data_IF_369303090672
#
_entry.id   IF_369303090672
#
_cell.length_a   1.000
_cell.length_b   1.000
_cell.length_c   1.000
_cell.angle_alpha   90.00
_cell.angle_beta   90.00
_cell.angle_gamma   90.00
#
_symmetry.space_group_name_H-M   'P 1'
#
loop_
_entity.id
_entity.type
_entity.pdbx_description
1 polymer ?
#
# COMPACT_ATOMS: atom_id res chain seq x y z
N UNK A 1 -19.37 -15.16 18.70
CA UNK A 1 -17.84 -14.75 18.96
C UNK A 1 -16.86 -15.15 18.01
N UNK A 2 -16.33 -14.27 16.68
CA UNK A 2 -15.88 -14.69 15.60
C UNK A 2 -15.94 -13.94 14.35
N UNK A 3 -16.74 -12.92 14.89
CA UNK A 3 -17.27 -12.26 13.37
C UNK A 3 -16.44 -10.80 13.06
N UNK A 4 -15.76 -10.56 14.13
CA UNK A 4 -14.96 -8.72 14.43
C UNK A 4 -13.87 -9.06 14.26
N UNK A 5 -12.91 -9.68 13.28
CA UNK A 5 -11.28 -9.73 13.34
C UNK A 5 -11.37 -9.27 12.05
N UNK A 6 -11.84 -9.39 11.31
CA UNK A 6 -11.71 -9.68 9.64
C UNK A 6 -11.48 -8.17 9.11
N UNK A 7 -11.92 -6.74 9.45
CA UNK A 7 -12.09 -5.40 9.30
C UNK A 7 -11.18 -4.83 9.27
N UNK A 8 -10.85 -4.60 10.93
CA UNK A 8 -9.56 -4.01 12.00
C UNK A 8 -8.47 -4.55 11.09
N UNK A 9 -8.24 -5.69 10.15
CA UNK A 9 -7.04 -5.48 9.01
C UNK A 9 -7.31 -4.80 7.71
N UNK A 10 -8.04 -3.74 7.75
CA UNK A 10 -8.05 -2.72 6.71
C UNK A 10 -7.07 -1.61 7.47
N UNK A 11 -6.98 -1.53 8.78
CA UNK A 11 -6.52 -0.66 9.33
C UNK A 11 -5.00 -0.19 9.59
N UNK A 12 -4.78 -0.95 8.67
CA UNK A 12 -3.34 -0.20 7.66
C UNK A 12 -3.25 1.02 7.42
N UNK A 13 -3.26 1.96 8.42
CA UNK A 13 -3.08 2.92 8.33
C UNK A 13 -1.60 3.98 8.52
N UNK A 14 -0.86 3.17 7.13
CA UNK A 14 0.27 2.71 7.52
C UNK A 14 0.73 2.25 5.84
N UNK A 15 1.66 3.04 5.56
CA UNK A 15 2.82 3.78 5.35
C UNK A 15 2.84 5.10 4.10
N UNK A 16 1.81 5.35 3.39
CA UNK A 16 1.67 6.02 1.64
C UNK A 16 2.01 7.24 1.62
N UNK A 17 2.82 8.04 2.67
CA UNK A 17 3.09 9.17 2.47
C UNK A 17 4.19 9.72 1.93
N UNK A 18 5.31 8.26 1.54
CA UNK A 18 6.05 8.35 1.07
C UNK A 18 6.63 8.49 -0.73
N UNK A 19 5.98 7.77 -1.18
CA UNK A 19 5.63 7.18 -2.61
C UNK A 19 5.44 8.45 -3.20
N UNK A 20 3.94 9.29 -2.40
CA UNK A 20 3.79 10.59 -2.69
C UNK A 20 4.44 11.68 -3.34
N UNK A 21 5.78 11.61 -2.77
CA UNK A 21 6.66 13.34 -3.18
C UNK A 21 7.46 13.10 -4.58
N UNK A 22 7.53 11.99 -5.34
CA UNK A 22 8.59 11.99 -6.46
C UNK A 22 7.61 11.73 -7.40
N UNK A 23 7.63 12.96 -8.72
CA UNK A 23 6.86 12.04 -9.66
C UNK A 23 8.52 11.68 -10.36
N UNK A 24 7.95 10.33 -10.33
CA UNK A 24 9.50 9.29 -11.07
C UNK A 24 8.84 10.12 -12.80
N UNK A 25 9.68 10.94 -13.00
CA UNK A 25 9.97 11.18 -14.34
C UNK A 25 10.34 10.02 -15.84
N UNK A 26 9.57 9.68 -16.37
CA UNK A 26 9.97 8.30 -17.20
C UNK A 26 10.64 9.36 -18.40
N UNK A 27 12.30 9.12 -17.99
CA UNK A 27 13.09 9.86 -18.96
C UNK A 27 14.68 8.78 -18.28
N UNK A 28 14.59 7.68 -18.27
CA UNK A 28 15.69 6.80 -18.49
C UNK A 28 16.15 6.71 -19.79
N UNK A 29 16.27 7.81 -20.49
CA UNK A 29 16.51 7.19 -21.46
C UNK A 29 17.70 8.81 -22.38
N UNK A 30 18.01 9.28 -21.35
CA UNK A 30 18.87 10.64 -21.66
C UNK A 30 20.05 10.96 -20.58
N UNK A 31 20.99 10.15 -20.91
CA UNK A 31 22.12 10.66 -20.51
C UNK A 31 23.28 9.44 -20.43
N UNK A 32 23.30 8.67 -22.14
CA UNK A 32 24.08 8.72 -22.28
C UNK A 32 25.13 9.69 -23.33
N UNK A 33 26.26 10.46 -22.37
CA UNK A 33 27.19 11.30 -22.86
C UNK A 33 28.19 10.98 -21.97
N UNK A 34 29.06 10.12 -22.36
CA UNK A 34 30.63 9.95 -22.10
C UNK A 34 31.57 11.22 -21.84
N UNK A 35 32.39 11.46 -20.56
CA UNK A 35 33.77 12.20 -20.69
C UNK A 35 34.18 11.44 -20.21
N UNK A 36 35.26 11.31 -20.64
CA UNK A 36 36.73 10.57 -20.15
C UNK A 36 37.49 11.35 -19.35
N UNK A 37 37.44 11.56 -18.44
CA UNK A 37 38.83 11.67 -17.29
C UNK A 37 38.82 11.59 -16.03
N UNK A 38 39.92 10.73 -15.31
CA UNK A 38 40.18 10.66 -14.14
C UNK A 38 39.42 9.73 -13.21
N UNK A 39 40.08 8.67 -12.82
CA UNK A 39 39.86 7.62 -11.92
C UNK A 39 40.25 8.37 -10.83
N UNK A 40 38.83 8.41 -9.62
CA UNK A 40 39.03 8.47 -8.32
C UNK A 40 38.12 7.15 -8.17
N UNK A 41 39.15 6.33 -7.47
CA UNK A 41 38.60 4.79 -6.98
C UNK A 41 37.97 4.69 -5.87
N UNK A 42 37.41 5.72 -5.40
CA UNK A 42 36.54 5.76 -4.75
C UNK A 42 34.79 6.03 -5.06
N UNK A 43 34.85 7.23 -6.17
CA UNK A 43 33.39 7.09 -6.96
C UNK A 43 33.14 5.73 -7.63
N UNK A 44 33.93 4.95 -8.29
CA UNK A 44 33.53 3.90 -8.74
C UNK A 44 32.87 2.98 -7.84
N UNK A 45 33.21 2.61 -6.58
CA UNK A 45 32.26 1.34 -5.64
C UNK A 45 31.06 1.71 -5.52
N UNK A 46 30.90 3.51 -5.04
CA UNK A 46 29.17 3.62 -5.06
C UNK A 46 28.82 3.62 -6.20
N UNK A 47 29.08 4.29 -6.97
CA UNK A 47 28.57 4.00 -8.57
C UNK A 47 27.82 2.46 -8.59
N UNK A 48 28.86 2.28 -8.27
CA UNK A 48 28.88 0.38 -8.51
C UNK A 48 27.25 0.24 -7.68
N UNK A 49 27.43 0.05 -6.49
CA UNK A 49 26.77 -0.19 -5.65
C UNK A 49 25.05 0.59 -5.76
N UNK A 50 25.02 1.14 -6.22
CA UNK A 50 23.65 2.42 -6.35
C UNK A 50 22.40 1.88 -7.66
N UNK A 51 23.78 1.59 -8.88
CA UNK A 51 22.99 0.21 -10.13
C UNK A 51 23.04 -0.94 -9.78
N UNK A 52 23.10 -1.56 -8.62
CA UNK A 52 23.28 -2.79 -7.95
C UNK A 52 21.72 -2.64 -7.39
N UNK A 53 21.75 -1.45 -6.55
CA UNK A 53 20.09 -1.32 -6.19
C UNK A 53 19.06 -0.80 -6.69
N UNK A 54 19.49 -0.02 -7.78
CA UNK A 54 18.73 0.34 -8.29
C UNK A 54 17.18 -0.76 -8.79
N UNK A 55 17.12 -1.85 -9.29
CA UNK A 55 16.67 -2.98 -10.02
C UNK A 55 15.51 -3.34 -8.32
N UNK A 56 16.25 -3.44 -6.97
CA UNK A 56 15.57 -3.57 -5.56
C UNK A 56 14.54 -2.55 -5.66
N UNK A 57 15.10 -1.38 -5.78
CA UNK A 57 13.84 0.07 -5.62
C UNK A 57 12.55 -0.13 -6.37
N UNK A 58 13.29 -0.35 -8.15
CA UNK A 58 12.17 0.03 -9.15
C UNK A 58 11.39 -1.40 -8.79
N UNK A 59 11.53 -2.89 -8.18
CA UNK A 59 10.80 -4.04 -8.15
C UNK A 59 10.15 -3.79 -6.96
N UNK A 60 10.89 -2.89 -5.44
CA UNK A 60 9.77 -2.30 -4.70
C UNK A 60 8.53 -1.40 -4.80
N UNK A 61 8.93 -0.66 -5.60
CA UNK A 61 7.51 0.49 -5.88
C UNK A 61 6.91 -0.13 -7.04
N UNK A 62 7.21 -0.93 -7.95
CA UNK A 62 5.68 -1.73 -8.74
C UNK A 62 5.06 -2.74 -7.80
N UNK A 63 5.46 -3.24 -7.07
CA UNK A 63 4.86 -3.97 -6.48
C UNK A 63 3.79 -3.35 -5.39
N UNK A 64 4.30 -2.14 -4.83
CA UNK A 64 3.70 -1.39 -3.27
C UNK A 64 2.69 -0.78 -4.77
N UNK A 65 2.80 -0.13 -5.75
CA UNK A 65 1.75 0.22 -7.03
C UNK A 65 0.39 -0.46 -7.23
N UNK A 66 1.07 -1.70 -7.55
CA UNK A 66 0.10 -2.89 -7.42
C UNK A 66 -0.60 -3.41 -6.66
N UNK A 67 -0.35 -3.33 -5.39
CA UNK A 67 -1.26 -2.81 -4.37
C UNK A 67 -2.14 -1.93 -4.04
N UNK A 68 -1.91 -0.87 -4.10
CA UNK A 68 -3.14 -0.16 -4.26
C UNK A 68 -3.44 0.66 -5.48
N UNK A 69 -3.37 -0.13 -6.44
CA UNK A 69 -3.95 -0.57 -7.71
C UNK A 69 -5.05 -1.60 -7.17
N UNK A 70 -4.52 -2.51 -6.44
CA UNK A 70 -5.77 -3.74 -6.07
C UNK A 70 -6.92 -3.19 -4.99
N UNK A 71 -6.22 -2.84 -3.90
CA UNK A 71 -6.73 -1.92 -3.08
C UNK A 71 -8.12 -1.00 -3.39
N UNK A 72 -7.72 -0.15 -4.44
CA UNK A 72 -8.37 0.82 -4.73
C UNK A 72 -9.68 -0.01 -6.02
N UNK A 73 -9.05 -1.36 -6.75
CA UNK A 73 -10.26 -1.56 -7.34
C UNK A 73 -10.90 -2.50 -6.42
N UNK A 74 -10.31 -3.39 -5.43
CA UNK A 74 -11.74 -3.89 -4.44
C UNK A 74 -12.71 -3.08 -3.69
N UNK A 75 -11.95 -1.97 -3.36
CA UNK A 75 -12.51 -1.14 -2.63
C UNK A 75 -13.51 -0.31 -3.47
N UNK A 76 -13.58 -0.09 -4.49
CA UNK A 76 -14.52 0.58 -5.34
C UNK A 76 -15.23 -0.09 -5.70
N UNK A 77 -15.26 -1.76 -5.86
CA UNK A 77 -15.95 -2.72 -5.98
C UNK A 77 -16.95 -2.88 -4.91
N UNK A 78 -16.59 -2.88 -3.69
CA UNK A 78 -16.94 -2.79 -2.31
C UNK A 78 -18.21 -1.39 -2.20
N UNK A 79 -17.17 -0.47 -2.35
CA UNK A 79 -18.27 0.74 -1.93
C UNK A 79 -19.63 1.12 -3.19
N UNK A 80 -19.32 -0.02 -4.48
CA UNK A 80 -20.17 0.44 -5.42
C UNK A 80 -21.69 -0.76 -5.40
N UNK A 81 -21.08 -1.91 -4.58
CA UNK A 81 -22.13 -2.93 -4.05
C UNK A 81 -22.49 -2.02 -2.73
N UNK A 82 -22.17 -1.46 -1.80
CA UNK A 82 -22.87 -0.75 -0.81
C UNK A 82 -23.59 -0.53 -0.80
N UNK A 83 -23.20 1.03 -2.17
CA UNK A 83 -24.06 2.22 -2.49
C UNK A 83 -25.24 1.24 -2.86
N UNK A 84 -25.29 0.54 -3.77
CA UNK A 84 -26.36 -0.61 -4.11
C UNK A 84 -27.62 -1.22 -4.22
N UNK A 85 -26.56 -1.98 -2.33
CA UNK A 85 -27.34 -2.41 -1.91
C UNK A 85 -28.51 -1.06 -0.59
N UNK A 86 -27.46 -0.17 -0.32
CA UNK A 86 -28.39 0.78 0.40
C UNK A 86 -29.34 1.38 0.01
N UNK A 87 -29.45 1.90 -1.45
CA UNK A 87 -30.62 2.11 -2.63
C UNK A 87 -31.61 1.10 -2.60
N UNK A 88 -31.47 -0.24 -2.35
CA UNK A 88 -32.69 -0.93 -2.56
C UNK A 88 -33.37 -1.28 -0.84
N UNK A 89 -32.91 -0.45 -0.24
CA UNK A 89 -33.59 -0.93 1.37
C UNK A 89 -34.96 0.25 0.94
N UNK A 90 -35.68 -0.29 1.90
CA UNK A 90 -37.11 0.60 1.83
C UNK A 90 -37.12 1.66 2.86
N UNK A 91 -36.12 1.63 3.74
CA UNK A 91 -35.78 2.78 4.56
C UNK A 91 -35.15 3.83 3.86
N UNK A 92 -35.79 5.56 4.48
CA UNK A 92 -35.01 6.33 3.91
C UNK A 92 -34.82 7.19 5.04
N UNK A 93 -33.81 6.95 6.30
CA UNK A 93 -33.15 7.34 7.20
C UNK A 93 -32.33 8.34 6.91
N UNK A 94 -32.06 9.48 8.01
CA UNK A 94 -30.75 9.95 8.18
C UNK A 94 -29.68 9.68 7.78
N UNK A 95 -29.15 8.32 8.44
CA UNK A 95 -28.23 7.59 8.11
C UNK A 95 -27.77 7.16 6.83
N UNK A 96 -28.91 6.69 6.26
CA UNK A 96 -28.92 6.27 4.46
C UNK A 96 -28.72 7.90 3.80
N UNK A 97 -29.33 8.97 4.22
CA UNK A 97 -29.33 10.30 3.30
C UNK A 97 -27.96 11.09 3.77
N UNK A 98 -27.19 10.99 4.93
CA UNK A 98 -25.81 10.93 4.82
C UNK A 98 -24.53 10.34 3.92
N UNK A 99 -24.97 8.92 4.36
CA UNK A 99 -23.45 7.87 3.91
C UNK A 99 -24.10 7.94 2.85
N UNK A 100 -25.04 7.72 1.51
CA UNK A 100 -24.91 7.63 0.48
C UNK A 100 -24.28 8.53 -0.16
N UNK A 101 -24.60 10.09 -0.19
CA UNK A 101 -23.68 11.13 -0.62
C UNK A 101 -21.70 10.56 -0.45
N UNK A 102 -21.02 10.56 0.85
CA UNK A 102 -20.22 10.83 1.26
C UNK A 102 -19.61 9.27 0.08
N UNK A 103 -20.21 7.87 0.14
CA UNK A 103 -19.75 6.94 -0.85
C UNK A 103 -19.57 7.27 -1.86
N UNK A 104 -21.22 7.74 -2.66
CA UNK A 104 -20.59 8.24 -4.26
C UNK A 104 -19.77 9.09 -4.64
N UNK A 105 -19.20 10.02 -3.58
CA UNK A 105 -17.46 11.11 -3.81
C UNK A 105 -16.51 9.86 -3.63
N UNK A 106 -16.41 8.82 -2.98
CA UNK A 106 -15.58 7.96 -2.44
C UNK A 106 -15.30 6.88 -3.62
N UNK A 107 -16.68 6.94 -4.37
CA UNK A 107 -16.61 6.12 -5.74
C UNK A 107 -16.08 6.76 -6.84
N UNK A 108 -16.35 8.06 -6.99
CA UNK A 108 -15.97 8.71 -7.72
C UNK A 108 -14.48 8.59 -8.05
N UNK A 109 -14.22 9.38 -6.69
CA UNK A 109 -12.68 9.16 -6.61
C UNK A 109 -11.82 8.10 -6.88
N UNK A 110 -12.30 6.83 -6.45
CA UNK A 110 -11.67 5.69 -6.38
C UNK A 110 -11.59 5.06 -7.86
N UNK A 111 -12.62 5.69 -8.87
CA UNK A 111 -12.81 5.28 -10.34
C UNK A 111 -11.91 6.48 -10.81
N UNK A 112 -11.30 7.50 -10.12
CA UNK A 112 -10.33 8.52 -10.83
C UNK A 112 -9.06 7.61 -10.97
N UNK A 113 -8.34 7.83 -12.59
CA UNK A 113 -7.24 7.25 -12.36
C UNK A 113 -6.10 8.24 -12.28
N UNK A 114 -6.03 9.75 -11.83
CA UNK A 114 -5.09 10.76 -11.83
C UNK A 114 -4.81 9.96 -10.39
N UNK A 115 -3.08 10.53 -9.98
CA UNK A 115 -2.26 10.75 -9.04
C UNK A 115 -2.52 10.90 -8.30
N UNK A 116 -3.19 12.65 -8.69
CA UNK A 116 -3.29 13.65 -7.60
C UNK A 116 -4.37 13.36 -6.74
N UNK A 117 -3.88 13.04 -5.51
CA UNK A 117 -4.70 12.98 -4.14
C UNK A 117 -4.80 11.60 -3.66
N UNK A 118 -3.76 10.51 -4.08
CA UNK A 118 -4.12 9.05 -3.41
C UNK A 118 -3.74 8.77 -2.34
N UNK A 119 -2.70 9.63 -1.71
CA UNK A 119 -2.64 9.45 -0.25
C UNK A 119 -3.82 10.47 0.69
N UNK A 120 -4.80 11.66 -0.11
CA UNK A 120 -5.83 11.64 0.75
C UNK A 120 -6.78 10.65 0.43
N UNK A 121 -7.18 9.91 -0.76
CA UNK A 121 -8.16 8.77 -1.13
C UNK A 121 -8.32 7.81 -0.34
N UNK A 122 -6.59 7.50 0.63
CA UNK A 122 -6.32 6.32 1.14
C UNK A 122 -6.95 6.64 2.19
N UNK A 123 -6.51 7.72 2.65
CA UNK A 123 -6.87 8.04 4.38
C UNK A 123 -8.42 8.00 4.16
N UNK A 124 -9.11 8.01 3.03
CA UNK A 124 -10.43 8.82 3.99
C UNK A 124 -11.22 7.09 2.95
N UNK A 125 -10.45 6.15 2.39
CA UNK A 125 -10.99 4.52 2.67
C UNK A 125 -10.73 4.01 3.99
N UNK A 126 -9.01 4.55 4.32
CA UNK A 126 -8.96 3.86 5.73
C UNK A 126 -10.57 4.55 6.99
N UNK A 127 -10.54 5.52 7.09
CA UNK A 127 -11.43 6.47 7.66
C UNK A 127 -13.00 5.73 7.75
N UNK A 128 -13.50 5.41 6.12
CA UNK A 128 -14.41 4.62 5.75
C UNK A 128 -15.04 3.00 5.94
N UNK A 129 -13.72 2.23 6.51
CA UNK A 129 -13.42 1.33 6.95
C UNK A 129 -13.73 1.26 8.04
N UNK A 130 -13.05 2.14 9.11
CA UNK A 130 -13.08 2.25 10.55
C UNK A 130 -14.10 2.71 10.90
N UNK A 131 -14.83 3.60 10.34
CA UNK A 131 -16.43 3.93 10.90
C UNK A 131 -17.36 2.70 10.53
N UNK A 132 -17.65 1.87 9.77
CA UNK A 132 -18.41 0.53 9.47
C UNK A 132 -17.67 -0.32 10.52
N UNK A 133 -16.97 -0.40 11.27
CA UNK A 133 -16.26 -1.34 12.44
C UNK A 133 -16.87 -0.99 13.29
N UNK A 134 -16.73 0.28 13.59
CA UNK A 134 -16.68 0.72 14.91
C UNK A 134 -18.55 0.82 15.52
N UNK A 135 -18.92 0.88 13.57
CA UNK A 135 -20.62 0.75 14.26
C UNK A 135 -20.62 -0.68 14.19
N UNK A 136 -20.37 -1.51 13.57
CA UNK A 136 -20.87 -3.13 13.46
C UNK A 136 -20.74 -3.90 14.48
N UNK A 137 -19.46 -3.04 15.53
CA UNK A 137 -19.18 -3.35 16.66
C UNK A 137 -20.05 -3.33 17.75
N UNK A 138 -20.88 -1.93 17.76
CA UNK A 138 -21.74 -1.66 18.89
C UNK A 138 -22.88 -2.87 18.90
N UNK A 139 -22.88 -3.00 19.99
CA UNK A 139 -24.78 -3.85 20.90
C UNK A 139 -25.67 -2.99 21.22
N UNK A 140 -25.88 -2.00 20.62
CA UNK A 140 -27.30 -1.14 21.04
C UNK A 140 -28.05 -1.53 19.60
N UNK A 141 -29.17 -0.69 19.94
CA UNK A 141 -30.49 -1.20 18.88
C UNK A 141 -30.37 0.21 18.35
N UNK A 142 -28.97 0.52 17.90
CA UNK A 142 -28.45 1.70 16.93
C UNK A 142 -29.34 1.53 15.28
N UNK A 143 -29.57 2.67 14.90
CA UNK A 143 -30.46 2.81 13.40
C UNK A 143 -29.61 2.05 12.29
N UNK A 144 -28.16 3.04 12.61
CA UNK A 144 -26.81 2.84 12.23
C UNK A 144 -25.90 1.06 12.24
N UNK A 145 -26.59 0.81 13.24
CA UNK A 145 -26.11 -0.29 13.51
C UNK A 145 -27.01 -1.49 12.66
N UNK A 146 -28.32 -1.45 13.08
CA UNK A 146 -29.25 -2.41 11.96
C UNK A 146 -29.33 -1.94 10.23
N UNK A 147 -29.17 -0.70 9.74
CA UNK A 147 -29.03 -0.95 8.47
C UNK A 147 -27.30 -1.36 7.96
N UNK A 148 -26.34 -0.92 8.39
CA UNK A 148 -25.13 -1.57 7.94
C UNK A 148 -24.82 -2.69 8.60
N UNK A 149 -26.03 -3.51 9.19
CA UNK A 149 -25.76 -5.22 9.38
C UNK A 149 -26.71 -5.48 7.75
N UNK A 150 -27.55 -5.33 7.57
CA UNK A 150 -28.21 -5.54 6.75
C UNK A 150 -27.74 -5.45 5.18
N UNK A 151 -26.66 -4.57 5.38
CA UNK A 151 -25.96 -3.97 3.71
C UNK A 151 -24.95 -5.17 3.79
N UNK A 152 -24.03 -4.84 4.95
CA UNK A 152 -22.49 -5.86 4.79
C UNK A 152 -22.94 -7.37 4.84
N UNK A 153 -23.59 -7.59 5.57
CA UNK A 153 -24.08 -9.04 5.16
C UNK A 153 -24.19 -9.68 3.63
N UNK A 154 -24.41 -9.03 2.73
CA UNK A 154 -24.72 -9.35 1.63
C UNK A 154 -23.32 -9.47 0.71
N UNK A 155 -22.03 -8.78 1.16
CA UNK A 155 -20.66 -8.60 1.00
C UNK A 155 -20.07 -9.78 1.19
N UNK A 156 -19.48 -10.13 -0.05
CA UNK A 156 -17.94 -11.75 0.34
C UNK A 156 -16.90 -11.24 0.85
N UNK A 157 -16.52 -10.14 2.43
CA UNK A 157 -15.35 -9.85 2.49
C UNK A 157 -14.02 -10.73 2.66
N UNK A 158 -14.23 -11.46 2.50
CA UNK A 158 -13.25 -12.53 2.62
C UNK A 158 -12.67 -12.54 1.25
N UNK A 159 -13.12 -12.49 -0.10
CA UNK A 159 -12.67 -11.96 -1.41
C UNK A 159 -11.39 -10.86 -1.75
N UNK A 160 -12.27 -10.25 -1.43
CA UNK A 160 -11.79 -8.63 -1.26
C UNK A 160 -10.52 -8.80 -0.33
N UNK A 161 -10.48 -9.65 0.75
CA UNK A 161 -9.58 -9.56 1.93
C UNK A 161 -8.46 -10.33 1.34
N UNK A 162 -8.32 -11.25 0.62
CA UNK A 162 -7.85 -12.34 -0.06
C UNK A 162 -6.97 -11.90 -1.80
N UNK A 163 -7.85 -11.10 -1.93
CA UNK A 163 -6.87 -10.24 -2.93
C UNK A 163 -5.70 -9.65 -2.59
N UNK A 164 -6.36 -8.48 -1.85
CA UNK A 164 -5.70 -7.50 -0.87
C UNK A 164 -4.80 -8.17 -0.04
N UNK A 165 -4.97 -9.17 0.15
CA UNK A 165 -3.75 -10.08 0.88
C UNK A 165 -2.57 -10.74 -0.07
N UNK A 166 -3.29 -11.34 -0.85
CA UNK A 166 -2.11 -11.86 -1.93
C UNK A 166 -1.52 -10.84 -2.72
N UNK A 167 -1.77 -9.41 -2.90
CA UNK A 167 -1.04 -8.09 -3.45
C UNK A 167 -0.05 -7.52 -2.51
N UNK A 168 0.00 -7.77 -1.22
CA UNK A 168 0.90 -7.68 -0.26
C UNK A 168 1.91 -8.95 -0.56
N UNK A 169 1.23 -10.15 -0.11
CA UNK A 169 2.25 -11.48 -0.30
C UNK A 169 3.34 -11.14 -1.80
N UNK A 170 2.54 -10.76 -2.97
CA UNK A 170 3.40 -10.62 -3.87
C UNK A 170 4.40 -9.59 -4.23
N UNK A 171 4.08 -8.32 -3.23
CA UNK A 171 5.31 -7.46 -3.30
C UNK A 171 5.91 -7.58 -2.60
N UNK A 172 5.91 -8.41 -1.18
CA UNK A 172 6.63 -8.90 -0.29
C UNK A 172 7.83 -9.86 -1.17
N UNK A 173 7.58 -10.54 -1.79
CA UNK A 173 7.98 -11.70 -2.27
C UNK A 173 9.03 -11.07 -3.22
N UNK A 174 8.48 -10.37 -3.85
CA UNK A 174 9.18 -9.44 -4.86
C UNK A 174 10.11 -8.48 -4.10
N UNK A 175 10.55 -8.41 -3.45
CA UNK A 175 11.24 -7.04 -2.72
C UNK A 175 12.15 -8.46 -1.68
N UNK A 176 11.54 -9.57 -1.46
CA UNK A 176 12.49 -10.18 -0.97
C UNK A 176 13.59 -11.14 -1.29
N UNK A 177 13.06 -11.12 -3.08
CA UNK A 177 13.57 -11.76 -3.76
C UNK A 177 15.01 -10.57 -4.66
N UNK A 178 14.43 -9.82 -4.46
CA UNK A 178 15.53 -8.79 -5.37
C UNK A 178 16.17 -8.46 -4.56
N UNK A 179 15.87 -8.14 -3.33
CA UNK A 179 17.12 -7.62 -2.16
C UNK A 179 18.23 -8.66 -1.75
N UNK A 180 17.43 -10.05 -1.72
CA UNK A 180 18.16 -11.27 -2.09
C UNK A 180 19.52 -11.43 -3.06
N UNK A 181 19.15 -10.98 -3.68
CA UNK A 181 20.06 -11.35 -4.78
C UNK A 181 21.44 -9.80 -5.18
N UNK A 182 20.61 -9.07 -4.52
CA UNK A 182 21.27 -7.66 -4.80
C UNK A 182 22.28 -7.61 -3.67
N UNK A 183 21.86 -8.42 -2.48
CA UNK A 183 22.57 -8.35 -1.14
C UNK A 183 23.86 -9.18 -1.42
N UNK A 184 23.43 -10.33 -2.43
CA UNK A 184 24.87 -11.58 -2.48
C UNK A 184 26.04 -11.10 -3.56
N UNK A 185 24.98 -9.87 -4.51
CA UNK A 185 25.86 -9.61 -5.45
C UNK A 185 27.15 -8.36 -4.86
N UNK A 186 26.94 -7.61 -3.60
CA UNK A 186 27.81 -6.97 -2.99
C UNK A 186 29.45 -7.80 -2.40
N UNK A 187 30.23 -7.12 -2.29
CA UNK A 187 31.46 -7.24 -2.03
C UNK A 187 31.25 -7.45 0.08
N UNK A 188 32.39 -8.23 0.54
CA UNK A 188 32.53 -8.24 1.71
C UNK A 188 31.93 -6.85 2.32
N UNK A 189 33.45 -6.00 1.96
CA UNK A 189 33.48 -4.14 1.82
C UNK A 189 32.05 -3.35 1.85
N UNK A 190 31.80 -4.01 0.72
CA UNK A 190 30.18 -2.68 0.31
C UNK A 190 28.98 -3.73 1.30
N UNK A 191 28.80 -4.87 1.92
CA UNK A 191 28.52 -5.20 2.72
C UNK A 191 28.41 -4.95 4.26
N UNK A 192 29.54 -4.66 5.28
CA UNK A 192 30.03 -4.07 5.41
C UNK A 192 29.88 -2.39 6.08
N UNK A 193 30.49 -1.76 4.60
CA UNK A 193 29.79 -0.09 4.51
C UNK A 193 28.13 -0.06 4.69
N UNK A 194 27.59 -0.95 4.29
CA UNK A 194 26.23 -0.63 3.97
C UNK A 194 25.11 -1.65 4.73
N UNK A 195 25.76 -1.87 6.13
CA UNK A 195 24.80 -2.88 6.98
C UNK A 195 23.93 -2.37 7.41
N UNK A 196 23.51 -1.66 7.78
CA UNK A 196 21.93 -0.82 8.04
C UNK A 196 21.30 -1.27 6.91
N UNK A 197 21.37 -1.30 6.10
CA UNK A 197 19.94 -2.00 4.81
C UNK A 197 20.39 -3.31 5.21
N UNK A 198 21.46 -4.15 5.31
CA UNK A 198 21.72 -5.89 5.61
C UNK A 198 20.35 -5.70 7.41
N UNK A 199 20.73 -5.06 8.34
CA UNK A 199 19.74 -5.23 9.44
C UNK A 199 18.35 -4.94 8.94
N UNK A 200 18.13 -3.58 8.15
CA UNK A 200 16.36 -3.16 8.11
C UNK A 200 16.16 -4.89 7.23
N UNK A 201 16.95 -5.49 6.60
CA UNK A 201 16.47 -6.86 5.83
C UNK A 201 15.85 -7.84 6.99
N UNK A 202 17.12 -7.97 7.91
CA UNK A 202 16.66 -8.96 8.29
C UNK A 202 15.68 -8.74 9.93
N UNK A 203 15.55 -7.63 10.01
CA UNK A 203 13.98 -7.10 10.97
C UNK A 203 12.77 -7.61 9.72
N UNK A 204 13.04 -7.03 8.71
CA UNK A 204 11.75 -7.09 7.64
C UNK A 204 11.55 -8.55 7.42
N UNK A 205 12.08 -9.40 7.25
CA UNK A 205 12.07 -11.08 7.38
C UNK A 205 11.75 -11.47 8.58
N UNK A 206 11.75 -11.21 9.61
CA UNK A 206 11.10 -11.03 10.93
C UNK A 206 9.59 -10.67 11.08
N UNK A 207 9.19 -10.07 10.48
CA UNK A 207 8.12 -9.16 10.11
C UNK A 207 6.78 -10.54 10.33
N UNK A 208 5.67 -10.56 10.94
CA UNK A 208 4.59 -11.59 10.97
C UNK A 208 3.45 -10.86 10.29
N UNK A 209 3.15 -9.70 10.48
CA UNK A 209 2.02 -8.99 9.84
C UNK A 209 2.08 -8.64 8.33
N UNK A 210 1.18 -8.49 7.78
CA UNK A 210 1.13 -7.52 6.41
C UNK A 210 1.07 -6.24 6.51
N UNK A 211 0.84 -5.89 8.01
CA UNK A 211 1.81 -4.32 8.62
C UNK A 211 2.85 -3.69 8.66
N UNK A 212 3.57 -4.98 9.36
CA UNK A 212 4.91 -4.76 9.48
C UNK A 212 5.79 -4.73 8.07
N UNK A 213 5.66 -5.99 6.72
CA UNK A 213 5.57 -6.45 6.11
C UNK A 213 5.94 -5.01 5.12
N UNK A 214 4.67 -4.17 5.02
CA UNK A 214 4.45 -3.26 4.47
C UNK A 214 5.26 -1.59 5.05
N UNK A 215 5.48 -1.70 6.06
CA UNK A 215 5.95 -0.86 7.11
C UNK A 215 7.88 -0.95 6.17
N UNK A 216 8.20 -2.46 6.60
CA UNK A 216 9.55 -2.25 6.00
C UNK A 216 9.71 -1.77 4.67
N UNK A 217 8.67 -2.35 3.70
CA UNK A 217 9.18 -1.75 2.48
C UNK A 217 9.05 -0.06 2.32
N UNK A 218 8.01 0.40 2.77
CA UNK A 218 8.85 2.16 3.01
C UNK A 218 9.93 2.11 3.56
N UNK A 219 10.19 1.83 5.01
CA UNK A 219 11.54 2.46 5.12
C UNK A 219 12.54 1.80 4.63
N UNK A 220 12.57 0.68 4.13
CA UNK A 220 13.45 0.06 2.34
C UNK A 220 13.53 1.58 1.90
N UNK A 221 12.29 1.99 1.17
CA UNK A 221 12.25 2.82 0.30
C UNK A 221 13.08 4.39 0.75
N UNK A 222 12.51 4.53 2.02
CA UNK A 222 13.33 5.66 3.03
C UNK A 222 14.56 5.77 2.72
N UNK A 223 15.16 4.48 3.13
CA UNK A 223 16.82 4.63 3.22
C UNK A 223 17.36 4.52 1.78
N UNK A 224 16.83 4.01 1.17
CA UNK A 224 17.21 4.11 -0.49
C UNK A 224 17.48 5.73 -1.18
N UNK A 225 16.17 5.98 -0.97
CA UNK A 225 16.47 7.67 -1.57
C UNK A 225 17.76 8.52 -0.48
N UNK A 226 18.08 7.78 0.19
CA UNK A 226 19.65 8.69 1.29
C UNK A 226 20.50 7.96 0.39
N UNK A 227 20.59 7.49 -0.53
CA UNK A 227 21.29 7.01 -1.58
C UNK A 227 21.62 7.57 -3.05
N UNK A 228 20.29 8.06 -3.29
CA UNK A 228 20.20 9.00 -4.45
C UNK A 228 20.52 10.37 -4.78
#
# INVERSE_FOLDING_TARGET
>A
MGKSTGLLLLCLYLTLQLIVAHPLQSDATAQMAVDDTKVNTTNSNEVNFIKALEPVIVTTLNGVEKYFDTLQTETARFVDGVLKALKALPEDNDYIRELTPRLTSLLARLKDTTLEGRSALIRDIGDSYAEFDNITERKDDDIKVDVLSKVLDKFQLLEMHFHVHNAVDNAVRGFSRAFEQFWASLSEAQQTEHRRLGDLYERFKASKTNEEKLKGLEEFLQMALEFA
#
